data_IF_939878623113
#
_entry.id   IF_939878623113
#
_cell.length_a   1.000
_cell.length_b   1.000
_cell.length_c   1.000
_cell.angle_alpha   90.00
_cell.angle_beta   90.00
_cell.angle_gamma   90.00
#
_symmetry.space_group_name_H-M   'P 1'
#
loop_
_entity.id
_entity.type
_entity.pdbx_description
1 polymer ?
#
# COMPACT_ATOMS: atom_id res chain seq x y z
N UNK A 1 -28.36 -11.04 -51.47
CA UNK A 1 -28.43 -11.97 -51.12
C UNK A 1 -27.00 -12.99 -50.54
N UNK A 2 -26.37 -12.75 -49.50
CA UNK A 2 -25.23 -13.34 -49.33
C UNK A 2 -25.17 -13.45 -47.70
N UNK A 3 -25.13 -14.74 -47.56
CA UNK A 3 -25.28 -15.21 -45.59
C UNK A 3 -23.93 -15.52 -45.42
N UNK A 4 -23.66 -14.58 -44.60
CA UNK A 4 -22.00 -15.23 -44.18
C UNK A 4 -22.30 -16.26 -43.08
N UNK A 5 -22.44 -17.57 -42.99
CA UNK A 5 -22.55 -18.18 -42.06
C UNK A 5 -21.22 -18.14 -41.06
N UNK A 6 -21.77 -17.65 -39.64
CA UNK A 6 -20.48 -17.64 -39.07
C UNK A 6 -20.39 -19.26 -37.59
N UNK A 7 -19.53 -19.63 -38.29
CA UNK A 7 -19.39 -21.10 -37.74
C UNK A 7 -19.07 -20.75 -36.35
N UNK A 8 -19.72 -21.37 -35.54
CA UNK A 8 -19.50 -20.70 -33.86
C UNK A 8 -19.00 -22.01 -32.90
N UNK A 9 -17.65 -22.49 -33.41
CA UNK A 9 -17.05 -23.31 -32.68
C UNK A 9 -16.91 -23.41 -31.46
N UNK A 10 -18.00 -25.00 -30.55
CA UNK A 10 -18.12 -24.46 -28.99
C UNK A 10 -16.46 -25.47 -28.33
N UNK A 11 -16.02 -24.44 -27.99
CA UNK A 11 -14.52 -24.80 -26.93
C UNK A 11 -15.11 -25.61 -26.14
N UNK A 12 -14.61 -27.35 -26.01
CA UNK A 12 -15.01 -28.01 -24.87
C UNK A 12 -14.56 -28.01 -23.53
N UNK A 13 -15.20 -27.75 -22.37
CA UNK A 13 -15.00 -27.55 -21.35
C UNK A 13 -13.83 -28.88 -20.87
N UNK A 14 -12.81 -29.19 -20.62
CA UNK A 14 -11.99 -29.74 -20.21
C UNK A 14 -11.76 -29.74 -18.40
N UNK A 15 -13.01 -30.74 -17.62
CA UNK A 15 -12.43 -30.50 -16.47
C UNK A 15 -11.03 -31.09 -15.88
N UNK A 16 -10.57 -29.71 -15.28
CA UNK A 16 -9.03 -30.11 -14.56
C UNK A 16 -8.82 -30.71 -13.12
N UNK A 17 -8.82 -32.10 -13.91
CA UNK A 17 -8.18 -33.26 -12.23
C UNK A 17 -6.98 -32.48 -11.68
N UNK A 18 -7.14 -32.11 -10.98
CA UNK A 18 -6.18 -31.91 -9.73
C UNK A 18 -6.13 -33.46 -9.07
N UNK A 19 -5.65 -34.22 -9.79
CA UNK A 19 -4.96 -35.03 -8.92
C UNK A 19 -3.68 -34.83 -8.25
N UNK A 20 -3.69 -34.35 -7.19
CA UNK A 20 -2.08 -34.17 -6.57
C UNK A 20 -1.50 -35.66 -6.29
N UNK A 21 -0.90 -36.09 -7.25
CA UNK A 21 -0.04 -37.08 -7.18
C UNK A 21 0.88 -36.36 -6.22
N UNK A 22 1.31 -36.25 -4.98
CA UNK A 22 2.78 -36.49 -4.00
C UNK A 22 3.27 -37.83 -4.33
N UNK A 23 4.14 -37.85 -5.29
CA UNK A 23 5.16 -39.03 -4.92
C UNK A 23 5.84 -39.02 -3.99
N UNK A 24 5.79 -40.26 -3.15
CA UNK A 24 6.80 -40.35 -1.88
C UNK A 24 7.90 -40.34 -1.98
N UNK A 25 8.96 -40.03 -2.82
CA UNK A 25 9.63 -39.84 -3.70
C UNK A 25 10.95 -38.45 -3.25
N UNK A 26 10.50 -37.91 -2.72
CA UNK A 26 10.99 -36.39 -2.19
C UNK A 26 11.49 -36.89 -0.56
N UNK A 27 10.96 -37.89 0.02
CA UNK A 27 11.19 -38.05 1.25
C UNK A 27 13.03 -37.13 2.10
N UNK A 28 13.30 -36.69 1.86
CA UNK A 28 15.05 -36.07 2.29
C UNK A 28 14.91 -36.82 3.39
N UNK A 29 15.79 -37.78 3.73
CA UNK A 29 16.48 -38.52 5.07
C UNK A 29 16.39 -37.42 5.78
N UNK A 30 15.38 -36.90 6.84
CA UNK A 30 15.64 -35.56 8.22
C UNK A 30 16.47 -36.83 9.59
N UNK A 31 17.78 -36.28 9.67
CA UNK A 31 18.46 -37.48 10.30
C UNK A 31 17.64 -37.19 12.06
N UNK A 32 17.69 -38.00 12.32
CA UNK A 32 16.97 -38.37 13.84
C UNK A 32 16.75 -37.49 14.82
N UNK A 33 17.84 -36.53 14.78
CA UNK A 33 18.41 -35.27 15.71
C UNK A 33 17.59 -34.20 15.61
N UNK A 34 16.92 -33.90 14.33
CA UNK A 34 15.42 -32.96 13.78
C UNK A 34 14.73 -32.79 14.94
N UNK A 35 14.76 -31.92 16.44
CA UNK A 35 13.94 -31.92 16.91
C UNK A 35 13.34 -30.03 16.21
N UNK A 36 12.13 -29.90 15.64
CA UNK A 36 11.64 -28.42 14.55
C UNK A 36 11.74 -27.77 16.13
N UNK A 37 12.45 -26.79 15.66
CA UNK A 37 13.02 -25.58 16.56
C UNK A 37 11.09 -25.00 16.87
N UNK A 38 10.32 -24.87 17.94
CA UNK A 38 9.41 -24.26 18.01
C UNK A 38 9.47 -22.49 17.71
N UNK A 39 8.21 -22.63 17.20
CA UNK A 39 8.52 -21.31 15.93
C UNK A 39 8.02 -20.66 17.47
N UNK A 40 8.50 -19.17 17.94
CA UNK A 40 8.19 -18.40 18.70
C UNK A 40 7.52 -17.12 18.53
N UNK A 41 6.50 -16.58 18.36
CA UNK A 41 5.36 -15.68 17.77
C UNK A 41 5.92 -13.89 18.53
N UNK A 42 6.74 -13.54 17.57
CA UNK A 42 6.94 -12.47 18.53
C UNK A 42 6.34 -11.44 18.52
N UNK A 43 5.40 -11.44 17.54
CA UNK A 43 4.45 -10.24 17.24
C UNK A 43 3.30 -9.29 18.76
N UNK A 44 3.42 -10.61 19.67
CA UNK A 44 3.37 -10.15 21.39
C UNK A 44 4.13 -10.01 22.37
N UNK A 45 5.48 -10.47 21.74
CA UNK A 45 6.23 -10.43 22.63
C UNK A 45 7.02 -8.96 23.20
N UNK A 46 6.66 -8.39 24.39
CA UNK A 46 7.00 -7.18 24.24
C UNK A 46 8.82 -6.81 24.17
N UNK A 47 9.54 -6.65 23.06
CA UNK A 47 10.98 -6.58 23.15
C UNK A 47 10.82 -5.17 23.17
N UNK A 48 9.74 -4.21 23.46
CA UNK A 48 10.53 -2.62 23.37
C UNK A 48 11.30 -2.37 24.70
N UNK A 49 12.22 -1.55 24.62
CA UNK A 49 13.09 -1.44 25.85
C UNK A 49 12.15 -0.86 26.55
N UNK A 50 12.62 -2.09 28.46
CA UNK A 50 11.78 -1.64 29.28
C UNK A 50 11.33 -0.01 29.88
N UNK A 51 10.91 0.73 29.28
CA UNK A 51 10.58 2.27 29.72
C UNK A 51 10.22 2.90 28.26
N UNK A 52 10.10 2.06 26.88
CA UNK A 52 9.03 2.92 25.55
C UNK A 52 7.84 2.47 26.24
N UNK A 53 7.21 3.60 26.86
CA UNK A 53 5.76 3.67 26.99
C UNK A 53 5.31 4.41 25.85
N UNK A 54 4.73 3.81 24.21
CA UNK A 54 3.94 4.63 23.54
C UNK A 54 2.89 5.11 23.63
N UNK A 55 3.04 6.46 23.88
CA UNK A 55 1.55 7.00 23.92
C UNK A 55 0.60 6.89 23.17
N UNK A 56 -0.71 6.30 23.20
CA UNK A 56 -1.88 5.45 22.29
C UNK A 56 -2.03 7.48 21.97
N UNK A 57 -1.79 7.44 20.52
CA UNK A 57 -2.19 8.63 20.29
C UNK A 57 -4.05 8.72 20.08
N UNK A 58 -4.28 9.77 20.74
CA UNK A 58 -5.78 10.16 20.73
C UNK A 58 -6.16 10.42 19.19
N UNK A 59 -7.15 10.02 18.60
CA UNK A 59 -7.68 10.29 17.44
C UNK A 59 -8.27 11.39 17.05
N UNK A 60 -8.29 12.45 17.69
CA UNK A 60 -8.62 13.75 17.76
C UNK A 60 -8.44 15.20 16.23
N UNK A 61 -7.37 14.53 15.95
CA UNK A 61 -6.20 15.61 14.67
C UNK A 61 -6.49 15.26 13.16
N UNK A 62 -7.34 13.91 13.02
CA UNK A 62 -6.96 13.27 11.62
C UNK A 62 -7.16 14.12 10.22
N UNK A 63 -7.76 15.14 10.32
CA UNK A 63 -7.93 15.92 9.52
C UNK A 63 -7.29 17.59 9.16
N UNK A 64 -6.59 17.89 9.94
CA UNK A 64 -5.62 18.73 10.02
C UNK A 64 -4.09 18.44 9.65
N UNK A 65 -3.71 17.03 10.19
CA UNK A 65 -2.53 16.49 9.53
C UNK A 65 -2.61 15.86 8.51
N UNK A 66 -3.76 15.51 7.58
CA UNK A 66 -3.95 15.45 6.55
C UNK A 66 -3.22 16.42 5.33
N UNK A 67 -4.27 17.67 5.89
CA UNK A 67 -3.90 18.86 4.62
C UNK A 67 -2.44 19.19 5.35
N UNK A 68 -1.90 19.09 6.23
CA UNK A 68 -0.19 19.47 6.49
C UNK A 68 0.55 18.34 5.43
N UNK A 69 0.32 17.16 5.44
CA UNK A 69 0.94 15.86 4.96
C UNK A 69 0.84 16.48 2.87
N UNK A 70 -0.71 16.79 2.75
CA UNK A 70 -0.39 16.99 1.45
C UNK A 70 0.03 18.62 1.10
N UNK A 71 0.19 19.56 2.00
CA UNK A 71 1.09 20.17 1.36
C UNK A 71 2.36 20.41 1.58
N UNK A 72 3.17 19.09 2.69
CA UNK A 72 4.58 18.61 2.42
C UNK A 72 4.63 17.75 0.64
N UNK A 73 3.71 17.22 0.58
CA UNK A 73 3.94 16.46 -0.43
C UNK A 73 3.99 17.37 -1.75
N UNK A 74 3.04 18.38 -2.10
CA UNK A 74 3.19 19.35 -2.66
C UNK A 74 4.61 20.27 -2.91
N UNK A 75 4.57 20.42 -1.61
CA UNK A 75 6.50 21.31 -1.90
C UNK A 75 7.32 20.11 -1.70
N UNK A 76 7.66 19.38 -1.50
CA UNK A 76 8.06 18.29 -1.97
C UNK A 76 7.98 17.87 -3.68
N UNK A 77 7.39 18.01 -4.10
CA UNK A 77 7.19 17.72 -5.57
C UNK A 77 7.34 18.89 -6.06
N UNK A 78 7.14 20.19 -5.57
CA UNK A 78 7.76 21.21 -6.60
C UNK A 78 9.16 21.58 -6.10
N UNK A 79 10.08 21.02 -5.13
CA UNK A 79 11.47 21.41 -5.02
C UNK A 79 12.23 20.29 -5.66
N UNK A 80 11.34 18.64 -6.05
CA UNK A 80 12.11 18.02 -7.09
C UNK A 80 11.67 18.19 -8.84
N UNK A 81 10.87 19.14 -8.34
CA UNK A 81 11.08 20.13 -10.24
C UNK A 81 11.72 20.72 -10.32
N UNK A 82 12.63 21.97 -9.95
CA UNK A 82 13.77 22.62 -9.71
C UNK A 82 14.70 21.73 -9.25
N UNK A 83 14.95 20.64 -9.01
CA UNK A 83 16.35 19.88 -9.04
C UNK A 83 16.86 19.34 -10.24
N UNK A 84 15.95 19.83 -11.91
CA UNK A 84 16.75 19.26 -12.83
C UNK A 84 17.99 20.51 -13.40
N UNK A 85 18.81 21.16 -12.68
CA UNK A 85 19.75 21.48 -12.78
C UNK A 85 20.70 20.93 -11.79
N UNK A 86 21.81 20.02 -12.72
CA UNK A 86 22.50 19.34 -12.14
C UNK A 86 24.11 20.56 -11.54
N UNK A 87 24.12 20.89 -10.46
CA UNK A 87 25.66 21.53 -9.52
C UNK A 87 26.52 20.30 -9.83
N UNK A 88 27.53 20.48 -10.01
CA UNK A 88 28.33 19.17 -10.33
C UNK A 88 28.95 19.55 -8.84
N UNK A 89 28.70 18.36 -7.67
CA UNK A 89 29.29 17.88 -6.82
C UNK A 89 30.55 17.30 -6.61
N UNK A 90 31.39 18.20 -6.84
CA UNK A 90 32.97 17.35 -7.06
C UNK A 90 33.62 17.13 -5.53
N UNK A 91 33.19 15.56 -5.13
CA UNK A 91 33.39 14.45 -3.99
C UNK A 91 35.19 14.59 -4.22
N UNK A 92 35.31 15.14 -3.56
CA UNK A 92 37.19 14.93 -3.31
C UNK A 92 37.68 13.56 -2.72
N UNK A 93 38.39 12.75 -2.87
CA UNK A 93 38.75 11.57 -2.56
C UNK A 93 39.46 11.81 -2.05
N UNK A 94 39.38 11.42 0.02
CA UNK A 94 40.51 11.66 0.35
C UNK A 94 41.00 10.18 0.44
N UNK A 95 42.61 10.28 0.25
CA UNK A 95 43.36 9.02 0.13
C UNK A 95 43.73 8.48 1.58
N UNK A 96 43.03 7.49 1.74
CA UNK A 96 43.60 7.03 3.30
C UNK A 96 44.94 6.56 3.34
N UNK A 97 45.79 7.16 4.49
CA UNK A 97 47.46 6.56 4.17
C UNK A 97 47.07 5.35 5.03
N UNK A 98 47.87 4.29 4.47
CA UNK A 98 47.80 2.50 5.12
C UNK A 98 49.15 3.00 5.24
N UNK A 99 49.31 3.15 7.14
CA UNK A 99 50.47 3.18 7.60
C UNK A 99 50.84 1.31 7.76
N UNK A 100 51.94 1.26 7.07
CA UNK A 100 52.86 -0.41 6.38
C UNK A 100 53.22 -0.65 8.23
N UNK A 101 52.68 -2.15 8.74
CA UNK A 101 52.74 -2.75 9.87
C UNK A 101 53.32 -3.45 9.52
N UNK A 102 54.24 -4.41 8.25
CA UNK A 102 54.92 -4.82 8.19
C UNK A 102 56.28 -5.14 8.58
N UNK A 103 56.23 -4.79 9.67
CA UNK A 103 57.88 -4.93 10.43
C UNK A 103 57.69 -5.37 11.99
N UNK A 104 56.23 -5.65 12.72
CA UNK A 104 55.88 -5.90 13.47
C UNK A 104 55.86 -7.73 14.00
N UNK A 105 55.70 -8.02 13.13
CA UNK A 105 55.31 -9.53 12.94
C UNK A 105 56.71 -11.11 13.03
N UNK A 106 57.60 -10.25 11.61
CA UNK A 106 59.21 -10.97 11.46
C UNK A 106 60.25 -11.09 12.63
N UNK A 107 60.26 -10.27 13.30
CA UNK A 107 61.11 -10.49 14.80
C UNK A 107 60.37 -11.24 15.44
N UNK A 108 58.96 -11.06 16.00
CA UNK A 108 58.75 -12.50 16.96
C UNK A 108 58.61 -13.58 16.14
N UNK A 109 59.06 -14.07 15.40
CA UNK A 109 58.61 -15.04 14.25
C UNK A 109 60.19 -15.66 14.47
N UNK A 110 61.18 -15.11 14.83
CA UNK A 110 62.98 -15.01 14.54
C UNK A 110 63.29 -15.45 15.78
N UNK A 111 62.72 -15.22 17.00
CA UNK A 111 62.67 -14.91 18.21
C UNK A 111 62.29 -16.21 19.24
N UNK A 112 61.15 -16.54 18.31
CA UNK A 112 60.31 -17.56 18.46
C UNK A 112 61.06 -19.23 17.87
N UNK A 113 61.75 -19.20 17.02
CA UNK A 113 62.45 -20.52 16.46
C UNK A 113 64.03 -20.52 17.59
N UNK A 114 64.26 -19.64 17.89
CA UNK A 114 65.44 -19.43 19.44
C UNK A 114 64.71 -19.64 20.75
N UNK A 115 63.58 -20.14 20.82
CA UNK A 115 63.63 -20.36 21.87
C UNK A 115 62.79 -21.98 22.50
N UNK A 116 62.72 -22.50 20.98
CA UNK A 116 61.57 -23.88 20.86
C UNK A 116 60.46 -23.47 21.46
N UNK A 117 59.50 -22.90 21.73
CA UNK A 117 58.25 -22.50 22.10
C UNK A 117 57.81 -21.91 20.93
N UNK A 118 56.55 -22.59 20.47
CA UNK A 118 55.98 -22.53 19.44
C UNK A 118 54.60 -21.17 20.09
N UNK A 119 54.75 -20.34 19.78
CA UNK A 119 53.97 -19.00 19.92
C UNK A 119 52.95 -19.20 19.29
N UNK A 120 51.78 -18.43 20.10
CA UNK A 120 50.30 -18.84 19.07
C UNK A 120 50.83 -17.40 17.93
N UNK A 121 50.27 -18.08 16.62
CA UNK A 121 50.05 -17.39 15.40
C UNK A 121 48.97 -16.04 15.55
N UNK A 122 49.32 -14.62 15.65
CA UNK A 122 48.23 -13.70 15.59
C UNK A 122 47.07 -14.03 14.91
N UNK A 123 46.06 -14.60 15.22
CA UNK A 123 44.99 -14.38 14.67
C UNK A 123 44.48 -13.05 13.49
N UNK A 124 43.73 -13.32 12.04
CA UNK A 124 43.60 -12.58 11.20
C UNK A 124 42.26 -11.52 11.98
N UNK A 125 42.94 -10.04 12.31
CA UNK A 125 42.39 -8.99 12.23
C UNK A 125 41.03 -9.39 11.73
N UNK A 126 39.52 -8.91 12.32
CA UNK A 126 38.59 -8.70 11.28
C UNK A 126 38.64 -7.61 10.03
N UNK A 127 39.66 -6.51 10.27
CA UNK A 127 39.58 -5.62 8.71
C UNK A 127 40.90 -5.85 7.73
N UNK A 128 41.11 -7.11 8.26
CA UNK A 128 42.19 -8.01 6.98
C UNK A 128 41.35 -8.85 6.21
N UNK A 129 39.96 -9.25 6.79
CA UNK A 129 39.31 -9.96 5.71
C UNK A 129 39.01 -8.74 4.84
N UNK A 130 39.11 -9.18 3.78
CA UNK A 130 38.65 -8.19 2.29
C UNK A 130 37.33 -8.13 2.43
N UNK A 131 36.57 -6.98 2.39
CA UNK A 131 34.89 -7.14 2.35
C UNK A 131 34.77 -7.71 0.94
N UNK A 132 33.79 -8.92 0.70
CA UNK A 132 33.17 -9.47 -0.41
C UNK A 132 33.15 -7.93 -1.51
N UNK A 133 33.55 -8.29 -3.11
CA UNK A 133 33.27 -7.27 -3.54
C UNK A 133 31.82 -7.15 -3.81
N UNK A 134 31.07 -6.46 -3.47
CA UNK A 134 29.53 -6.03 -3.00
C UNK A 134 29.32 -5.04 -4.24
N UNK A 135 29.72 -4.92 -5.16
CA UNK A 135 29.70 -4.28 -6.57
C UNK A 135 29.08 -5.13 -7.53
N UNK A 136 27.97 -5.02 -7.55
CA UNK A 136 27.30 -5.81 -8.87
C UNK A 136 27.57 -5.49 -9.92
N UNK A 137 27.36 -6.62 -11.12
CA UNK A 137 28.05 -6.01 -12.61
C UNK A 137 27.35 -4.88 -13.17
N UNK A 138 27.56 -4.26 -13.98
CA UNK A 138 26.45 -3.15 -14.83
C UNK A 138 25.24 -3.88 -15.41
N UNK A 139 25.48 -5.38 -15.81
CA UNK A 139 24.14 -6.03 -16.41
C UNK A 139 23.36 -6.35 -15.18
N UNK A 140 23.52 -6.71 -13.88
CA UNK A 140 22.79 -6.77 -13.15
C UNK A 140 22.27 -5.36 -12.14
N UNK A 141 22.80 -4.66 -12.48
CA UNK A 141 22.33 -2.84 -12.13
C UNK A 141 21.38 -3.09 -13.24
N UNK A 142 21.59 -3.34 -14.81
CA UNK A 142 20.24 -2.85 -15.84
C UNK A 142 19.07 -3.89 -15.60
N UNK A 143 19.45 -5.39 -14.75
CA UNK A 143 18.70 -6.41 -14.70
C UNK A 143 17.36 -5.69 -13.56
N UNK A 144 18.05 -5.22 -12.59
CA UNK A 144 17.24 -4.47 -11.40
C UNK A 144 16.44 -3.45 -11.64
N UNK A 145 16.95 -2.42 -12.49
CA UNK A 145 16.28 -1.42 -12.69
C UNK A 145 15.50 -1.74 -13.67
N UNK A 146 15.37 -2.73 -14.75
CA UNK A 146 14.20 -3.12 -15.22
C UNK A 146 12.86 -3.82 -14.78
N UNK A 147 13.28 -4.84 -13.91
CA UNK A 147 12.37 -4.85 -12.84
C UNK A 147 11.82 -4.59 -12.04
N UNK A 148 12.70 -3.46 -11.31
CA UNK A 148 12.12 -2.04 -10.21
C UNK A 148 10.68 -1.47 -10.90
N UNK A 149 11.13 -1.01 -12.22
CA UNK A 149 10.49 -0.59 -13.41
C UNK A 149 9.13 -1.16 -13.93
N UNK A 150 8.97 -2.43 -13.87
CA UNK A 150 7.90 -3.45 -14.38
C UNK A 150 7.37 -3.60 -12.75
N UNK A 151 7.78 -3.96 -11.90
CA UNK A 151 7.34 -3.41 -10.77
C UNK A 151 6.15 -2.41 -10.57
N UNK A 152 6.83 -1.25 -10.63
CA UNK A 152 6.31 0.02 -10.66
C UNK A 152 5.09 0.48 -11.21
N UNK A 153 5.33 0.24 -12.44
CA UNK A 153 3.82 -0.21 -13.58
C UNK A 153 2.66 -0.72 -12.92
N UNK A 154 2.78 -2.18 -12.63
CA UNK A 154 2.10 -3.29 -12.29
C UNK A 154 1.30 -3.05 -10.75
N UNK A 155 2.09 -1.59 -10.00
CA UNK A 155 1.51 -1.55 -9.10
C UNK A 155 0.49 -0.10 -8.84
N UNK A 156 0.90 0.76 -9.65
CA UNK A 156 0.57 2.26 -10.51
C UNK A 156 -0.92 1.35 -11.00
N UNK A 157 -0.85 0.54 -12.27
CA UNK A 157 -2.23 -0.23 -12.58
C UNK A 157 -3.32 -0.81 -11.62
N UNK A 158 -2.75 -1.44 -10.87
CA UNK A 158 -3.33 -1.92 -9.81
C UNK A 158 -4.08 -0.92 -8.78
N UNK A 159 -3.36 0.19 -8.64
CA UNK A 159 -4.04 0.88 -7.67
C UNK A 159 -5.15 1.87 -8.33
N UNK A 160 -5.00 1.98 -10.13
CA UNK A 160 -5.76 2.60 -11.33
C UNK A 160 -6.74 1.80 -10.93
N UNK A 161 -7.07 0.74 -10.95
CA UNK A 161 -8.03 -0.67 -10.86
C UNK A 161 -9.10 -0.16 -9.77
N UNK A 162 -7.90 -0.24 -8.56
CA UNK A 162 -9.22 0.21 -7.33
C UNK A 162 -9.61 1.60 -7.62
N UNK A 163 -8.80 2.37 -7.53
CA UNK A 163 -9.65 3.97 -7.47
C UNK A 163 -11.04 4.19 -8.61
N UNK A 164 -10.43 3.06 -9.87
CA UNK A 164 -11.80 3.38 -10.92
C UNK A 164 -13.17 2.37 -10.45
N UNK A 165 -12.84 1.31 -9.40
CA UNK A 165 -13.49 0.53 -9.20
C UNK A 165 -14.42 1.31 -7.89
N UNK A 166 -13.67 2.13 -7.03
CA UNK A 166 -14.43 2.62 -5.91
C UNK A 166 -15.08 4.10 -6.43
N UNK A 167 -14.54 4.54 -7.41
CA UNK A 167 -15.29 5.88 -7.92
C UNK A 167 -16.75 5.88 -8.72
N UNK A 168 -16.60 4.84 -9.53
CA UNK A 168 -17.78 3.93 -10.52
C UNK A 168 -18.82 3.22 -9.17
N UNK A 169 -18.49 2.76 -8.09
CA UNK A 169 -19.39 2.64 -6.81
C UNK A 169 -19.46 4.23 -6.41
N UNK A 170 -19.08 5.02 -5.96
CA UNK A 170 -19.37 6.25 -5.52
C UNK A 170 -20.48 6.82 -6.55
N UNK A 171 -20.30 7.02 -8.13
CA UNK A 171 -20.80 7.30 -8.79
C UNK A 171 -22.28 6.84 -9.24
N UNK A 172 -22.48 5.74 -9.02
CA UNK A 172 -23.87 4.76 -8.47
C UNK A 172 -24.55 4.98 -7.44
N UNK A 173 -23.88 5.13 -6.25
CA UNK A 173 -24.56 5.80 -4.97
C UNK A 173 -24.85 7.15 -5.25
N UNK A 174 -24.35 8.09 -6.00
CA UNK A 174 -24.71 9.39 -5.89
C UNK A 174 -25.85 9.36 -6.78
N UNK A 175 -26.02 8.84 -7.65
CA UNK A 175 -27.26 8.67 -8.62
C UNK A 175 -28.54 8.33 -8.52
N UNK A 176 -28.30 6.81 -7.50
CA UNK A 176 -29.60 6.38 -6.90
C UNK A 176 -30.00 7.54 -6.11
N UNK A 177 -29.01 7.98 -5.08
CA UNK A 177 -30.08 9.38 -4.29
C UNK A 177 -30.17 10.74 -4.85
N UNK A 178 -29.35 10.88 -6.38
CA UNK A 178 -29.96 11.80 -6.70
C UNK A 178 -31.54 11.49 -7.37
N UNK A 179 -31.62 10.55 -8.06
CA UNK A 179 -33.09 9.49 -8.62
C UNK A 179 -33.88 9.52 -7.65
N UNK A 180 -33.65 8.52 -6.29
CA UNK A 180 -34.53 9.17 -5.07
C UNK A 180 -35.07 10.33 -4.44
N UNK A 181 -34.12 10.98 -4.48
CA UNK A 181 -34.63 12.53 -4.06
C UNK A 181 -35.39 12.98 -5.24
N UNK A 182 -35.16 13.45 -6.44
CA UNK A 182 -35.53 13.35 -7.88
C UNK A 182 -37.36 13.13 -7.59
N UNK A 183 -37.17 11.58 -7.30
CA UNK A 183 -38.58 10.44 -6.74
C UNK A 183 -39.11 11.14 -5.70
N UNK A 184 -38.84 11.76 -4.61
CA UNK A 184 -39.75 12.10 -3.19
C UNK A 184 -40.13 13.71 -4.10
N UNK A 185 -39.11 14.66 -4.84
CA UNK A 185 -39.46 15.32 -5.24
C UNK A 185 -40.65 15.67 -6.55
N UNK A 186 -40.65 14.55 -7.12
CA UNK A 186 -42.20 14.47 -8.11
C UNK A 186 -42.99 13.67 -6.77
N UNK A 187 -42.89 13.19 -6.49
CA UNK A 187 -43.81 12.15 -5.55
C UNK A 187 -44.84 13.49 -4.07
N UNK A 188 -43.89 14.03 -3.94
CA UNK A 188 -44.25 15.62 -3.27
C UNK A 188 -45.26 16.53 -3.60
N UNK A 189 -45.51 16.49 -4.89
CA UNK A 189 -46.37 17.28 -5.54
C UNK A 189 -47.30 17.13 -4.92
N UNK A 190 -48.01 17.93 -3.79
CA UNK A 190 -49.12 18.14 -3.20
C UNK A 190 -49.93 19.26 -3.82
N UNK A 191 -51.39 18.89 -4.36
CA UNK A 191 -52.41 20.37 -4.95
C UNK A 191 -52.38 21.00 -3.55
N UNK A 192 -52.12 22.22 -3.80
CA UNK A 192 -52.85 23.23 -2.99
C UNK A 192 -53.98 23.61 -2.86
N UNK A 193 -54.78 23.27 -1.74
CA UNK A 193 -56.17 23.50 -1.60
C UNK A 193 -56.46 24.93 -1.20
N UNK A 194 -56.43 25.60 -1.84
CA UNK A 194 -56.38 27.08 -1.30
C UNK A 194 -57.94 27.77 -0.71
N UNK A 195 -58.83 26.92 -1.12
CA UNK A 195 -60.63 27.21 -0.86
C UNK A 195 -60.27 26.87 0.81
N UNK A 196 -60.89 27.96 1.90
CA UNK A 196 -61.26 27.77 2.94
C UNK A 196 -62.21 26.48 3.84
N UNK A 197 -63.84 26.87 2.44
CA UNK A 197 -64.56 26.08 3.03
C UNK A 197 -64.35 24.52 2.31
N UNK A 198 -63.58 24.21 1.54
CA UNK A 198 -63.19 22.54 0.99
C UNK A 198 -61.99 22.27 2.04
N UNK A 199 -61.39 22.94 2.52
CA UNK A 199 -60.37 22.68 3.60
C UNK A 199 -61.65 22.45 5.00
N UNK A 200 -62.55 22.97 5.50
CA UNK A 200 -63.29 22.66 6.48
C UNK A 200 -64.20 21.90 6.05
N UNK A 201 -64.61 21.61 4.96
CA UNK A 201 -65.08 20.12 4.83
C UNK A 201 -64.51 18.70 4.86
N UNK A 202 -63.02 19.02 4.51
CA UNK A 202 -62.20 17.68 4.66
C UNK A 202 -61.81 17.54 6.05
N UNK A 203 -61.48 18.54 6.91
CA UNK A 203 -61.39 18.44 8.32
C UNK A 203 -62.22 17.65 9.01
N UNK A 204 -63.59 17.92 8.88
CA UNK A 204 -64.96 17.66 9.16
C UNK A 204 -64.47 15.54 8.97
N UNK A 205 -64.21 15.01 7.95
CA UNK A 205 -64.00 13.43 7.87
C UNK A 205 -63.06 13.29 7.94
N UNK A 206 -62.97 12.26 9.06
CA UNK A 206 -61.42 11.51 9.67
C UNK A 206 -60.68 11.19 8.41
N UNK A 207 -61.22 10.58 7.44
CA UNK A 207 -60.26 9.95 6.43
C UNK A 207 -60.03 10.82 5.82
N UNK A 208 -60.49 12.03 5.65
CA UNK A 208 -60.16 12.96 4.54
C UNK A 208 -59.02 14.06 5.01
N UNK A 209 -59.33 14.32 6.61
CA UNK A 209 -58.41 14.92 7.36
C UNK A 209 -57.09 14.31 7.30
N UNK A 210 -56.73 12.59 7.49
CA UNK A 210 -55.32 12.21 7.69
C UNK A 210 -54.72 12.97 5.96
N UNK A 211 -55.46 13.03 5.14
CA UNK A 211 -54.87 13.65 3.67
C UNK A 211 -54.41 14.93 3.51
N UNK A 212 -54.71 15.53 4.34
CA UNK A 212 -54.09 16.71 4.53
C UNK A 212 -52.64 17.02 5.48
N UNK A 213 -51.99 18.06 4.80
CA UNK A 213 -50.53 18.24 5.10
C UNK A 213 -50.63 19.59 5.60
N UNK A 214 -50.43 19.64 6.52
CA UNK A 214 -49.81 21.50 6.20
C UNK A 214 -48.65 21.77 6.45
N UNK A 215 -48.67 22.70 5.30
CA UNK A 215 -47.29 22.92 4.82
C UNK A 215 -47.33 24.48 5.31
N UNK A 216 -45.85 24.51 5.84
CA UNK A 216 -45.68 26.06 6.15
C UNK A 216 -45.33 27.28 5.29
N UNK A 217 -45.98 28.16 5.69
CA UNK A 217 -46.31 29.23 4.61
C UNK A 217 -44.83 30.02 3.87
N UNK A 218 -44.36 30.28 4.62
CA UNK A 218 -42.48 30.31 4.33
C UNK A 218 -41.97 29.48 3.46
N UNK A 219 -42.27 28.24 3.09
CA UNK A 219 -41.98 26.94 2.00
C UNK A 219 -42.37 27.07 0.86
N UNK A 220 -43.96 27.62 0.69
CA UNK A 220 -45.06 27.31 -0.05
C UNK A 220 -44.69 28.75 -0.90
N UNK A 221 -43.61 29.46 -1.16
CA UNK A 221 -43.55 30.55 -1.24
C UNK A 221 -41.98 30.11 -2.52
N UNK A 222 -41.62 29.08 -2.62
CA UNK A 222 -40.16 29.05 -2.95
C UNK A 222 -40.46 27.99 -4.04
N UNK A 223 -41.84 27.76 -4.49
CA UNK A 223 -41.74 26.83 -5.33
C UNK A 223 -42.47 27.45 -6.68
N UNK A 224 -42.83 28.50 -6.71
CA UNK A 224 -43.67 29.12 -8.10
C UNK A 224 -42.73 30.72 -8.57
N UNK A 225 -41.58 30.47 -8.26
CA UNK A 225 -40.28 31.46 -9.47
C UNK A 225 -39.58 30.60 -10.39
#
# INVERSE_FOLDING_TARGET
MAELLVQVVPMADTPVETAAHQSPADAVPVPPQYQPARVNDFRGAGFAPKGFREKAVKSRGSKRKLEEYQEQVDRDEAEMKDADKPAPVALKKLKSTKSDISGVGKCLLALSQASGRQWKEPGQRAGALKSQNVSSSWEAKMRNKAETKIFRENRAEAIAVRKAKLQRARQQRSEAKAKKAEGQRKNTKVQQISNPATIKKMMKDKKQRKKLMTVDPANAAKGHA
#
